data_IF_448546482077
#
_entry.id   IF_448546482077
#
_cell.length_a   1.000
_cell.length_b   1.000
_cell.length_c   1.000
_cell.angle_alpha   90.00
_cell.angle_beta   90.00
_cell.angle_gamma   90.00
#
_symmetry.space_group_name_H-M   'P 1'
#
loop_
_entity.id
_entity.type
_entity.pdbx_description
1 polymer ?
#
# COMPACT_ATOMS: atom_id res chain seq x y z
N UNK A 1 -56.38 44.88 -38.06
CA UNK A 1 -56.08 43.61 -37.36
C UNK A 1 -56.57 43.01 -36.27
N UNK A 2 -57.27 41.68 -36.83
CA UNK A 2 -58.47 40.97 -35.91
C UNK A 2 -57.73 40.66 -34.55
N UNK A 3 -58.50 40.69 -33.64
CA UNK A 3 -58.06 40.16 -32.53
C UNK A 3 -57.56 39.02 -32.09
N UNK A 4 -58.29 38.04 -33.10
CA UNK A 4 -58.51 36.56 -33.26
C UNK A 4 -56.68 36.10 -34.09
N UNK A 5 -56.47 37.46 -35.35
CA UNK A 5 -55.19 37.03 -36.07
C UNK A 5 -54.06 37.07 -35.02
N UNK A 6 -53.91 38.35 -34.30
CA UNK A 6 -52.99 38.35 -33.80
C UNK A 6 -52.64 37.58 -32.09
N UNK A 7 -53.60 36.52 -32.30
CA UNK A 7 -53.69 35.43 -31.02
C UNK A 7 -52.70 34.20 -31.74
N UNK A 8 -53.52 34.18 -33.18
CA UNK A 8 -52.78 32.99 -33.49
C UNK A 8 -51.20 33.04 -34.00
N UNK A 9 -50.76 34.47 -34.25
CA UNK A 9 -48.99 34.95 -34.14
C UNK A 9 -48.54 34.36 -33.27
N UNK A 10 -48.90 35.37 -32.15
CA UNK A 10 -48.23 35.09 -31.55
C UNK A 10 -48.12 33.40 -30.41
N UNK A 11 -49.49 32.54 -30.57
CA UNK A 11 -48.83 31.43 -30.85
C UNK A 11 -47.95 30.63 -30.90
N UNK A 12 -48.07 30.87 -32.13
CA UNK A 12 -47.16 30.37 -33.51
C UNK A 12 -46.08 30.89 -33.38
N UNK A 13 -45.40 32.42 -32.50
CA UNK A 13 -44.37 32.41 -32.31
C UNK A 13 -43.95 31.89 -30.79
N UNK A 14 -44.95 31.41 -30.09
CA UNK A 14 -44.42 30.69 -28.66
C UNK A 14 -44.18 29.33 -29.11
N UNK A 15 -44.60 28.64 -29.97
CA UNK A 15 -44.98 27.68 -30.49
C UNK A 15 -43.25 27.28 -31.07
N UNK A 16 -42.96 28.33 -32.31
CA UNK A 16 -41.86 28.43 -32.84
C UNK A 16 -40.14 28.71 -32.01
N UNK A 17 -41.00 29.58 -30.78
CA UNK A 17 -39.75 29.90 -29.75
C UNK A 17 -39.40 28.29 -29.01
N UNK A 18 -40.02 27.83 -28.11
CA UNK A 18 -40.51 26.28 -27.56
C UNK A 18 -39.80 25.30 -28.48
N UNK A 19 -39.80 25.11 -29.48
CA UNK A 19 -39.11 24.34 -30.80
C UNK A 19 -37.41 24.28 -30.66
N UNK A 20 -36.89 25.81 -30.81
CA UNK A 20 -35.84 26.41 -30.96
C UNK A 20 -35.19 26.42 -29.95
N UNK A 21 -35.52 25.93 -28.51
CA UNK A 21 -34.70 25.37 -27.43
C UNK A 21 -34.70 23.58 -27.14
N UNK A 22 -33.95 23.40 -28.75
CA UNK A 22 -33.03 22.28 -28.33
C UNK A 22 -31.71 22.42 -27.47
N UNK A 23 -31.35 21.83 -26.00
CA UNK A 23 -30.34 21.99 -25.32
C UNK A 23 -29.28 21.63 -26.18
N UNK A 24 -28.32 21.91 -26.59
CA UNK A 24 -27.45 21.03 -27.27
C UNK A 24 -26.94 20.58 -26.17
N UNK A 25 -26.96 19.06 -26.08
CA UNK A 25 -26.40 18.45 -25.61
C UNK A 25 -25.17 18.41 -25.10
N UNK A 26 -24.13 18.93 -24.50
CA UNK A 26 -22.86 19.42 -24.34
C UNK A 26 -22.63 17.67 -24.54
N UNK A 27 -22.03 16.80 -24.98
CA UNK A 27 -21.16 15.74 -25.77
C UNK A 27 -19.72 15.98 -24.86
N UNK A 28 -19.34 15.89 -23.68
CA UNK A 28 -18.57 15.53 -22.77
C UNK A 28 -17.93 15.11 -23.60
N UNK A 29 -16.54 15.26 -23.97
CA UNK A 29 -15.19 14.77 -24.72
C UNK A 29 -14.90 13.46 -24.51
N UNK A 30 -15.54 12.33 -25.81
CA UNK A 30 -15.58 10.96 -25.48
C UNK A 30 -14.38 10.70 -24.76
N UNK A 31 -14.24 10.89 -23.52
CA UNK A 31 -12.79 10.11 -22.64
C UNK A 31 -12.56 8.69 -22.58
N UNK A 32 -12.41 8.41 -23.66
CA UNK A 32 -12.10 6.76 -24.02
C UNK A 32 -11.31 6.62 -22.94
N UNK A 33 -11.51 5.05 -22.17
CA UNK A 33 -11.35 4.69 -20.66
C UNK A 33 -10.03 4.69 -21.04
N UNK A 34 -8.69 4.83 -20.15
CA UNK A 34 -7.62 5.05 -20.16
C UNK A 34 -6.98 3.62 -20.30
N UNK A 35 -6.38 3.49 -21.24
CA UNK A 35 -5.79 2.26 -21.36
C UNK A 35 -4.86 1.64 -20.45
N UNK A 36 -4.55 2.25 -19.67
CA UNK A 36 -3.52 1.91 -18.64
C UNK A 36 -4.72 0.59 -17.40
N UNK A 37 -4.43 -0.21 -17.89
CA UNK A 37 -5.10 -1.56 -16.90
C UNK A 37 -3.82 -2.04 -15.71
N UNK A 38 -4.57 -2.15 -14.99
CA UNK A 38 -3.59 -3.12 -13.49
C UNK A 38 -3.71 -4.38 -14.18
N UNK A 39 -2.47 -5.07 -14.18
CA UNK A 39 -2.28 -6.58 -14.25
C UNK A 39 -3.43 -7.21 -13.01
N UNK A 40 -3.64 -8.35 -13.40
CA UNK A 40 -4.09 -9.17 -11.96
C UNK A 40 -3.32 -9.28 -10.87
N UNK A 41 -1.89 -9.11 -11.00
CA UNK A 41 -1.10 -8.82 -9.75
C UNK A 41 -1.10 -7.53 -8.97
N UNK A 42 -1.51 -6.62 -9.85
CA UNK A 42 -1.61 -5.09 -8.98
C UNK A 42 -3.08 -5.11 -8.43
N UNK A 43 -4.14 -6.00 -9.10
CA UNK A 43 -5.37 -5.95 -8.15
C UNK A 43 -5.39 -6.89 -7.16
N UNK A 44 -5.16 -7.73 -7.24
CA UNK A 44 -4.66 -8.76 -6.60
C UNK A 44 -4.03 -8.10 -4.79
N UNK A 45 -3.29 -7.01 -5.13
CA UNK A 45 -2.49 -6.20 -4.37
C UNK A 45 -3.27 -5.21 -3.77
N UNK A 46 -4.28 -4.28 -4.43
CA UNK A 46 -5.71 -3.26 -4.56
C UNK A 46 -6.21 -4.13 -3.44
N UNK A 47 -6.89 -5.32 -3.79
CA UNK A 47 -7.68 -6.14 -2.76
C UNK A 47 -7.01 -6.47 -1.58
N UNK A 48 -6.39 -6.23 -1.54
CA UNK A 48 -5.74 -6.53 0.26
C UNK A 48 -5.93 -5.19 1.10
N UNK A 49 -5.94 -4.01 0.41
CA UNK A 49 -6.77 -3.10 1.31
C UNK A 49 -5.79 -2.43 2.15
N UNK A 50 -5.67 -3.26 3.28
CA UNK A 50 -4.53 -3.48 4.26
C UNK A 50 -3.20 -3.86 4.44
N UNK A 51 -2.14 -3.24 4.33
CA UNK A 51 -1.09 -4.62 4.76
C UNK A 51 -0.32 -3.86 5.93
N UNK A 52 0.85 -4.68 6.78
CA UNK A 52 1.61 -4.01 7.30
C UNK A 52 2.69 -3.63 7.13
N UNK A 53 3.59 -3.17 7.63
CA UNK A 53 5.55 -3.03 7.68
C UNK A 53 5.87 -2.75 9.02
N UNK A 54 7.01 -4.10 9.36
CA UNK A 54 7.61 -4.11 10.49
C UNK A 54 8.98 -3.98 10.07
N UNK A 55 8.93 -2.42 10.93
CA UNK A 55 10.61 -1.98 11.04
C UNK A 55 11.21 -2.76 12.20
N UNK A 56 12.05 -4.01 11.60
CA UNK A 56 12.86 -4.19 12.98
C UNK A 56 14.31 -4.40 12.27
N UNK A 57 15.25 -3.86 13.23
CA UNK A 57 17.02 -3.67 13.25
C UNK A 57 17.65 -3.64 14.29
N UNK A 58 18.64 -3.68 14.49
CA UNK A 58 19.80 -3.27 14.93
C UNK A 58 19.69 -1.71 15.37
N UNK A 59 18.98 -0.88 14.77
CA UNK A 59 18.67 -0.05 14.65
C UNK A 59 17.45 0.25 16.35
N UNK A 60 16.58 -1.08 16.61
CA UNK A 60 15.87 -0.60 17.96
C UNK A 60 16.34 -0.96 18.85
N UNK A 61 17.85 -1.58 18.72
CA UNK A 61 18.60 -1.07 20.10
C UNK A 61 19.71 -0.49 20.50
N UNK A 62 19.76 0.92 19.51
CA UNK A 62 20.77 1.61 19.53
C UNK A 62 19.49 2.94 19.61
N UNK A 63 18.21 2.79 19.27
CA UNK A 63 17.53 4.26 19.53
C UNK A 63 17.50 5.12 18.86
N UNK A 64 17.99 4.74 17.39
CA UNK A 64 18.16 5.66 16.25
C UNK A 64 16.92 4.95 15.48
N UNK A 65 15.96 6.20 14.04
CA UNK A 65 15.49 6.21 13.39
C UNK A 65 16.78 5.16 12.25
N UNK A 66 17.37 6.05 11.82
CA UNK A 66 18.52 5.67 11.04
C UNK A 66 19.81 5.24 11.61
N UNK A 67 20.57 4.52 11.07
CA UNK A 67 22.09 3.69 11.60
C UNK A 67 22.62 4.27 11.01
N UNK A 68 24.08 4.02 10.91
CA UNK A 68 25.33 4.39 10.20
C UNK A 68 25.86 3.29 9.82
N UNK A 69 25.64 1.88 9.71
CA UNK A 69 26.19 0.98 9.79
C UNK A 69 27.80 0.28 10.27
N UNK A 70 27.37 1.08 11.17
CA UNK A 70 29.11 0.90 12.46
C UNK A 70 28.69 -0.11 13.51
N UNK A 71 27.39 -0.51 13.63
CA UNK A 71 26.71 -0.65 14.99
C UNK A 71 26.93 -2.26 15.04
N UNK A 72 27.53 -2.76 16.25
CA UNK A 72 28.25 -3.83 16.56
C UNK A 72 27.23 -4.82 16.71
N UNK A 73 26.72 -5.58 15.87
CA UNK A 73 25.83 -7.11 16.19
C UNK A 73 25.95 -7.52 17.29
N UNK A 74 26.71 -7.48 18.59
CA UNK A 74 26.65 -7.54 19.69
C UNK A 74 25.25 -7.30 20.50
N UNK A 75 24.85 -5.67 20.11
CA UNK A 75 23.47 -5.34 20.41
C UNK A 75 22.52 -5.95 20.05
N UNK A 76 22.62 -6.65 19.12
CA UNK A 76 20.93 -7.51 18.82
C UNK A 76 21.12 -8.82 19.29
N UNK A 77 20.18 -8.52 20.34
CA UNK A 77 20.23 -9.45 21.25
C UNK A 77 18.17 -9.77 22.02
N UNK A 78 16.99 -9.70 21.18
CA UNK A 78 16.05 -9.41 21.43
C UNK A 78 16.08 -10.72 22.32
N UNK A 79 15.62 -11.02 23.34
CA UNK A 79 15.44 -12.26 24.51
C UNK A 79 13.95 -12.93 24.93
N UNK A 80 13.10 -11.93 24.40
CA UNK A 80 11.71 -12.54 24.35
C UNK A 80 11.34 -12.51 22.67
N UNK A 81 12.02 -12.55 21.75
CA UNK A 81 11.17 -12.40 20.18
C UNK A 81 10.28 -13.28 20.15
N UNK A 82 9.33 -13.08 19.61
CA UNK A 82 8.12 -14.16 19.22
C UNK A 82 7.35 -13.28 17.83
N UNK A 83 7.64 -13.99 16.81
CA UNK A 83 7.84 -13.43 15.92
C UNK A 83 5.85 -13.76 15.05
N UNK A 84 5.59 -14.93 16.16
CA UNK A 84 4.14 -15.93 15.81
C UNK A 84 2.99 -14.21 16.29
N UNK A 85 2.98 -14.10 17.63
CA UNK A 85 2.94 -13.06 17.93
C UNK A 85 2.59 -11.86 17.18
N UNK A 86 3.97 -11.46 16.58
CA UNK A 86 3.67 -9.84 15.42
C UNK A 86 2.07 -10.35 14.48
N UNK A 87 2.82 -11.86 13.74
CA UNK A 87 1.48 -12.29 12.70
C UNK A 87 -0.12 -12.57 13.13
N UNK A 88 0.13 -12.99 13.98
CA UNK A 88 -1.34 -13.20 15.09
C UNK A 88 -1.99 -12.00 15.49
N UNK A 89 -0.96 -11.19 15.72
CA UNK A 89 -1.78 -9.47 16.24
C UNK A 89 -2.10 -9.27 15.17
N UNK A 90 -1.54 -8.94 13.78
CA UNK A 90 -1.54 -8.24 12.63
C UNK A 90 -2.82 -8.77 11.92
N UNK A 91 -2.73 -10.01 11.82
CA UNK A 91 -4.00 -10.71 11.42
C UNK A 91 -5.37 -10.65 12.00
N UNK A 92 -5.18 -10.31 13.55
CA UNK A 92 -6.72 -10.28 13.68
C UNK A 92 -7.11 -8.38 13.89
N UNK A 93 -5.80 -7.55 13.74
CA UNK A 93 -5.94 -6.38 12.99
C UNK A 93 -6.67 -6.05 11.24
N UNK A 94 -6.94 -7.56 11.08
CA UNK A 94 -7.28 -7.22 9.51
C UNK A 94 -6.36 -7.30 8.16
N UNK A 95 -5.31 -7.14 8.36
CA UNK A 95 -3.76 -6.71 7.99
C UNK A 95 -3.70 -8.26 6.89
N UNK A 96 -3.61 -8.30 5.47
CA UNK A 96 -3.79 -9.13 4.45
C UNK A 96 -2.38 -9.84 3.86
N UNK A 97 -0.98 -8.59 4.32
CA UNK A 97 0.04 -8.42 4.16
C UNK A 97 1.09 -7.92 5.27
N UNK A 98 1.87 -8.68 5.42
CA UNK A 98 3.03 -8.40 6.45
C UNK A 98 4.49 -8.06 5.09
N UNK A 99 5.13 -7.09 5.71
CA UNK A 99 6.57 -6.50 4.89
C UNK A 99 7.61 -6.49 5.99
N UNK A 100 8.52 -7.42 6.31
CA UNK A 100 9.70 -7.49 6.76
C UNK A 100 10.74 -6.31 6.32
N UNK A 101 11.90 -5.47 6.86
CA UNK A 101 12.85 -5.24 7.03
C UNK A 101 13.94 -6.04 7.42
N UNK A 102 14.07 -7.01 6.23
CA UNK A 102 14.91 -8.18 6.16
C UNK A 102 15.95 -7.37 6.15
N UNK A 103 16.37 -6.04 5.84
CA UNK A 103 17.98 -5.28 5.64
C UNK A 103 17.44 -4.01 5.85
N UNK A 104 17.77 -3.11 6.52
CA UNK A 104 17.26 -1.65 6.87
C UNK A 104 18.41 -0.84 6.17
N UNK A 105 18.54 0.45 5.95
CA UNK A 105 20.04 1.34 5.32
C UNK A 105 21.40 0.83 6.40
N UNK A 106 21.59 0.64 7.37
CA UNK A 106 22.26 0.51 8.29
C UNK A 106 22.93 -0.69 7.43
N UNK A 107 22.56 -1.70 7.12
CA UNK A 107 22.81 -2.85 6.31
C UNK A 107 22.85 -3.93 7.47
N UNK A 108 22.35 -3.94 8.55
CA UNK A 108 22.27 -5.41 9.59
C UNK A 108 21.10 -6.26 8.93
N UNK A 109 21.72 -7.30 8.38
CA UNK A 109 20.82 -8.43 7.80
C UNK A 109 20.10 -8.91 8.80
N UNK A 110 18.97 -9.39 9.12
CA UNK A 110 18.21 -10.12 10.17
C UNK A 110 18.21 -11.40 9.67
N UNK A 111 18.66 -12.32 8.81
CA UNK A 111 19.27 -13.35 8.41
C UNK A 111 20.56 -13.92 8.23
N UNK A 112 21.23 -15.20 8.37
CA UNK A 112 22.69 -15.52 8.56
C UNK A 112 23.08 -15.17 6.88
N UNK A 113 23.04 -14.32 6.64
CA UNK A 113 23.78 -14.16 5.28
C UNK A 113 24.90 -14.28 4.88
N UNK A 114 25.10 -15.74 3.72
CA UNK A 114 26.60 -15.75 2.55
C UNK A 114 27.39 -14.73 2.92
N UNK A 115 26.95 -13.78 2.43
CA UNK A 115 27.26 -12.34 2.21
C UNK A 115 28.13 -11.21 2.54
N UNK A 116 27.35 -11.41 4.02
CA UNK A 116 28.47 -10.05 4.90
C UNK A 116 28.37 -10.89 6.20
N UNK A 117 29.28 -9.92 6.71
CA UNK A 117 29.42 -10.82 8.26
C UNK A 117 28.51 -9.72 9.24
N UNK A 118 27.89 -8.29 8.50
CA UNK A 118 27.17 -7.56 9.66
C UNK A 118 25.35 -7.73 9.18
N UNK A 119 25.76 -9.24 10.29
CA UNK A 119 24.01 -10.14 9.88
C UNK A 119 24.29 -10.93 11.64
N UNK A 120 23.01 -11.08 11.50
CA UNK A 120 22.02 -11.53 12.95
C UNK A 120 23.24 -13.23 13.41
N UNK A 121 24.01 -13.45 12.19
CA UNK A 121 25.01 -14.89 12.52
C UNK A 121 26.22 -14.81 13.50
N UNK A 122 26.38 -12.87 13.69
CA UNK A 122 27.47 -12.50 14.73
C UNK A 122 26.85 -12.26 15.28
N UNK A 123 25.37 -12.53 15.94
CA UNK A 123 24.81 -11.67 17.49
C UNK A 123 24.41 -12.30 18.14
N UNK A 124 24.24 -12.46 19.92
CA UNK A 124 23.96 -13.47 20.55
C UNK A 124 22.32 -13.75 20.43
N UNK A 125 21.60 -13.19 19.57
CA UNK A 125 20.43 -13.69 19.20
C UNK A 125 20.45 -15.50 18.74
N UNK A 126 19.74 -16.03 19.51
CA UNK A 126 19.83 -17.34 19.57
C UNK A 126 21.40 -18.31 19.17
N UNK A 127 22.45 -17.53 19.63
CA UNK A 127 23.94 -17.33 19.82
C UNK A 127 24.05 -17.60 18.08
N UNK A 128 24.14 -16.68 17.57
CA UNK A 128 24.13 -16.58 16.16
C UNK A 128 23.74 -17.98 15.00
N UNK A 129 22.42 -18.63 15.77
CA UNK A 129 22.06 -19.78 14.85
C UNK A 129 20.65 -19.04 14.46
N UNK A 130 20.05 -17.71 14.72
CA UNK A 130 19.04 -17.43 14.80
C UNK A 130 18.89 -17.02 13.35
N UNK A 131 17.11 -17.19 12.57
CA UNK A 131 16.98 -16.11 11.08
C UNK A 131 15.71 -15.76 11.60
N UNK A 132 15.33 -14.36 11.63
CA UNK A 132 14.07 -14.19 11.94
C UNK A 132 13.12 -13.95 10.45
N UNK A 133 13.94 -13.96 9.44
CA UNK A 133 13.08 -13.74 8.13
C UNK A 133 12.19 -15.41 8.09
N UNK A 134 13.44 -16.20 7.95
CA UNK A 134 12.70 -17.55 8.24
C UNK A 134 11.58 -18.02 9.09
N UNK A 135 12.07 -17.57 10.15
CA UNK A 135 10.84 -17.05 11.51
C UNK A 135 9.22 -16.79 11.29
N UNK A 136 9.68 -15.92 10.80
CA UNK A 136 8.32 -14.80 10.05
C UNK A 136 7.82 -14.95 9.06
N UNK A 137 8.32 -15.53 7.91
CA UNK A 137 7.84 -16.44 6.55
C UNK A 137 7.24 -17.59 7.39
N UNK A 138 7.64 -18.32 8.41
CA UNK A 138 6.77 -19.59 8.86
C UNK A 138 5.85 -19.06 9.58
N UNK A 139 5.80 -18.04 10.34
CA UNK A 139 4.67 -17.59 11.19
C UNK A 139 3.55 -17.07 10.23
N UNK A 140 4.04 -16.12 8.93
CA UNK A 140 2.88 -15.75 7.76
C UNK A 140 2.23 -17.00 7.00
N UNK A 141 2.85 -18.27 7.47
CA UNK A 141 2.34 -19.34 6.40
C UNK A 141 1.53 -20.12 7.38
N UNK A 142 1.26 -20.07 8.59
CA UNK A 142 0.05 -20.57 9.45
C UNK A 142 -1.44 -20.11 9.58
#
# INVERSE_FOLDING_TARGET
MNKHFIRIIAFIIVVIAALSCNPKQQTHSDISPNKVIPSDKLLSYQEMELIGFIHFSINTFTNKEWGFGDESPELFNPSQLDVDQWVTTAKAGGLKQLILTAKHHDGFCLWPSKYTEHSIKNSPYKNGKGDIVDEFVNACRK
#
